data_IF_629701408893
#
_entry.id   IF_629701408893
#
_cell.length_a   1.000
_cell.length_b   1.000
_cell.length_c   1.000
_cell.angle_alpha   90.00
_cell.angle_beta   90.00
_cell.angle_gamma   90.00
#
_symmetry.space_group_name_H-M   'P 1'
#
loop_
_entity.id
_entity.type
_entity.pdbx_description
1 polymer ?
#
# COMPACT_ATOMS: atom_id res chain seq x y z
N UNK A 1 43.20 83.89 -17.68
CA UNK A 1 43.80 83.30 -18.45
C UNK A 1 43.35 81.57 -19.03
N UNK A 2 42.71 81.58 -19.91
CA UNK A 2 42.79 80.22 -20.31
C UNK A 2 42.35 78.78 -19.36
N UNK A 3 41.56 77.97 -19.19
CA UNK A 3 40.78 77.35 -20.19
C UNK A 3 41.99 76.05 -20.20
N UNK A 4 41.78 74.45 -19.81
CA UNK A 4 40.74 73.94 -20.25
C UNK A 4 41.17 72.51 -19.51
N UNK A 5 39.86 71.49 -19.40
CA UNK A 5 40.41 69.69 -19.38
C UNK A 5 39.15 69.18 -18.25
N UNK A 6 38.27 68.97 -19.06
CA UNK A 6 36.58 67.93 -18.90
C UNK A 6 37.34 66.69 -18.66
N UNK A 7 37.67 65.67 -17.54
CA UNK A 7 37.88 64.43 -16.98
C UNK A 7 36.79 64.06 -16.84
N UNK A 8 36.08 63.20 -17.71
CA UNK A 8 34.75 62.46 -18.08
C UNK A 8 35.09 60.86 -16.78
N UNK A 9 34.10 61.71 -15.96
CA UNK A 9 33.97 59.89 -15.33
C UNK A 9 32.72 58.90 -15.44
N UNK A 10 33.64 57.83 -16.37
CA UNK A 10 33.08 56.91 -17.19
C UNK A 10 32.44 56.24 -15.72
N UNK A 11 30.77 56.58 -14.96
CA UNK A 11 30.45 55.47 -14.20
C UNK A 11 30.30 53.86 -14.77
N UNK A 12 31.04 52.75 -14.11
CA UNK A 12 31.20 51.69 -14.42
C UNK A 12 29.45 51.20 -13.78
N UNK A 13 28.73 50.81 -15.02
CA UNK A 13 27.70 50.15 -14.81
C UNK A 13 28.29 49.05 -13.39
N UNK A 14 27.00 48.43 -11.89
CA UNK A 14 27.26 47.71 -11.26
C UNK A 14 27.19 46.61 -12.24
N UNK A 15 28.40 45.42 -12.09
CA UNK A 15 28.05 44.50 -13.19
C UNK A 15 26.62 43.82 -12.85
N UNK A 16 25.73 43.08 -13.69
CA UNK A 16 24.36 41.86 -13.31
C UNK A 16 25.40 41.19 -11.87
N UNK A 17 24.39 41.52 -11.22
CA UNK A 17 24.39 40.40 -9.78
C UNK A 17 23.80 39.23 -11.30
N UNK A 18 24.41 38.68 -11.13
CA UNK A 18 23.49 37.36 -11.99
C UNK A 18 23.21 36.40 -10.63
N UNK A 19 22.67 36.36 -10.02
CA UNK A 19 21.58 35.95 -8.79
C UNK A 19 22.21 34.30 -9.50
N UNK A 20 23.09 33.30 -8.65
CA UNK A 20 22.97 31.83 -8.77
C UNK A 20 22.23 31.30 -8.92
N UNK A 21 21.18 30.78 -10.44
CA UNK A 21 20.06 30.38 -10.16
C UNK A 21 20.41 28.97 -9.29
N UNK A 22 19.75 29.04 -7.92
CA UNK A 22 19.11 28.30 -6.66
C UNK A 22 19.37 26.84 -7.64
N UNK A 23 20.72 26.15 -7.40
CA UNK A 23 20.61 25.26 -7.66
C UNK A 23 19.44 23.97 -7.82
N UNK A 24 18.69 24.00 -8.59
CA UNK A 24 17.23 23.19 -8.84
C UNK A 24 17.94 22.02 -9.20
N UNK A 25 19.15 21.20 -8.67
CA UNK A 25 18.81 20.02 -8.36
C UNK A 25 17.88 19.14 -8.42
N UNK A 26 16.92 18.81 -10.05
CA UNK A 26 16.11 17.55 -9.73
C UNK A 26 16.86 16.60 -8.81
N UNK A 27 15.70 16.09 -7.87
CA UNK A 27 16.61 15.36 -6.68
C UNK A 27 17.47 14.01 -7.52
N UNK A 28 18.30 14.56 -7.52
CA UNK A 28 19.14 12.81 -7.82
C UNK A 28 19.28 12.04 -7.86
N UNK A 29 18.56 11.33 -9.07
CA UNK A 29 18.32 10.12 -8.98
C UNK A 29 18.20 9.47 -7.85
N UNK A 30 18.40 8.79 -7.56
CA UNK A 30 18.31 7.65 -5.95
C UNK A 30 18.97 6.38 -6.66
N UNK A 31 19.60 5.99 -7.33
CA UNK A 31 19.61 4.88 -8.34
C UNK A 31 18.32 3.73 -8.16
N UNK A 32 17.36 3.15 -9.13
CA UNK A 32 16.48 2.85 -8.68
C UNK A 32 17.29 1.63 -9.13
N UNK A 33 17.34 0.57 -7.43
CA UNK A 33 17.54 -0.32 -6.96
C UNK A 33 16.80 -1.32 -6.72
N UNK A 34 17.03 -3.04 -7.48
CA UNK A 34 16.11 -4.00 -6.63
C UNK A 34 16.57 -4.30 -5.22
N UNK A 35 15.35 -3.83 -4.40
CA UNK A 35 15.06 -4.05 -2.68
C UNK A 35 15.06 -5.54 -2.65
N UNK A 36 14.74 -6.12 -3.27
CA UNK A 36 14.50 -7.91 -2.94
C UNK A 36 14.00 -8.19 -4.19
N UNK A 37 14.37 -9.43 -4.36
CA UNK A 37 14.08 -10.67 -5.74
C UNK A 37 12.93 -11.36 -5.11
N UNK A 38 11.88 -11.64 -5.14
CA UNK A 38 11.09 -12.66 -4.20
C UNK A 38 10.60 -13.81 -5.28
N UNK A 39 10.50 -13.88 -6.10
CA UNK A 39 10.41 -15.09 -6.99
C UNK A 39 11.75 -15.01 -7.63
N UNK A 40 12.52 -16.08 -6.84
CA UNK A 40 14.33 -16.29 -7.48
C UNK A 40 14.16 -17.26 -8.36
N UNK A 41 15.07 -16.71 -9.54
CA UNK A 41 15.39 -17.36 -11.13
C UNK A 41 14.89 -16.96 -11.87
N UNK A 42 13.63 -17.32 -12.83
CA UNK A 42 13.17 -16.81 -14.07
C UNK A 42 11.69 -16.27 -13.89
N UNK A 43 11.26 -17.08 -12.74
CA UNK A 43 9.79 -16.42 -11.96
C UNK A 43 9.82 -15.14 -11.91
N UNK A 44 8.48 -14.64 -12.00
CA UNK A 44 7.68 -12.83 -11.90
C UNK A 44 7.17 -13.02 -10.62
N UNK A 45 7.23 -12.28 -9.60
CA UNK A 45 6.62 -11.87 -8.57
C UNK A 45 5.50 -11.39 -8.33
N UNK A 46 4.87 -10.32 -9.33
CA UNK A 46 3.63 -10.05 -10.25
C UNK A 46 3.27 -8.81 -8.68
N UNK A 47 3.80 -8.36 -8.41
CA UNK A 47 3.68 -7.28 -6.97
C UNK A 47 2.51 -6.88 -6.90
N UNK A 48 1.56 -6.49 -6.17
CA UNK A 48 0.05 -5.58 -6.49
C UNK A 48 -0.61 -5.34 -4.98
N UNK A 49 -2.10 -4.05 -5.40
CA UNK A 49 -2.51 -4.14 -4.29
C UNK A 49 -1.33 -2.99 -3.01
N UNK A 50 -0.56 -2.66 -3.71
CA UNK A 50 0.27 -1.67 -2.90
C UNK A 50 -0.57 -0.75 -1.90
N UNK A 51 -0.32 -0.86 -0.77
CA UNK A 51 -1.01 -0.12 0.61
C UNK A 51 0.18 0.20 1.59
N UNK A 52 0.26 1.58 1.77
CA UNK A 52 1.02 2.06 2.97
C UNK A 52 0.27 1.86 4.29
N UNK A 53 0.89 1.65 5.06
CA UNK A 53 0.71 1.76 6.72
C UNK A 53 1.49 1.82 7.60
N UNK A 54 1.33 3.19 8.30
CA UNK A 54 2.42 3.60 9.11
C UNK A 54 4.18 3.67 8.67
N UNK A 55 4.42 3.91 7.85
CA UNK A 55 5.69 3.65 6.97
C UNK A 55 6.15 2.57 6.32
N UNK A 56 5.00 1.59 6.32
CA UNK A 56 5.52 0.12 5.78
C UNK A 56 4.67 -0.09 4.39
N UNK A 57 4.88 0.10 3.35
CA UNK A 57 4.08 -0.72 1.97
C UNK A 57 3.77 -2.13 2.12
N UNK A 58 2.08 -2.39 2.47
CA UNK A 58 1.95 -4.00 2.20
C UNK A 58 1.60 -4.29 0.41
N UNK A 59 1.61 -5.83 0.25
CA UNK A 59 1.45 -5.90 -1.43
C UNK A 59 1.65 -6.93 -1.14
N UNK A 60 0.24 -7.59 -2.56
CA UNK A 60 0.20 -9.13 -2.86
C UNK A 60 1.39 -9.22 -3.70
N UNK A 61 2.21 -10.40 -3.69
CA UNK A 61 3.47 -11.19 -4.28
C UNK A 61 3.68 -12.63 -4.54
N UNK A 62 3.76 -13.47 -5.72
CA UNK A 62 4.37 -14.63 -5.69
C UNK A 62 6.08 -15.17 -5.55
N UNK A 63 5.79 -15.88 -4.64
CA UNK A 63 7.38 -16.26 -3.90
C UNK A 63 8.04 -16.85 -5.55
N UNK A 64 9.09 -17.69 -4.79
CA UNK A 64 10.13 -18.73 -5.92
C UNK A 64 8.96 -20.24 -6.02
N UNK A 65 8.26 -20.45 -4.92
CA UNK A 65 7.24 -21.62 -5.22
C UNK A 65 6.07 -21.48 -6.09
N UNK A 66 5.88 -20.49 -6.28
CA UNK A 66 4.48 -19.43 -6.72
C UNK A 66 3.70 -19.69 -5.82
N UNK A 67 3.67 -19.19 -4.72
CA UNK A 67 2.57 -19.22 -3.50
C UNK A 67 2.52 -17.69 -3.41
N UNK A 68 1.23 -17.10 -3.59
CA UNK A 68 0.84 -16.00 -3.83
C UNK A 68 0.34 -15.73 -1.91
N UNK A 69 1.02 -14.70 -1.44
CA UNK A 69 1.20 -14.42 0.36
C UNK A 69 1.02 -12.87 0.50
N UNK A 70 0.67 -12.12 1.40
CA UNK A 70 0.69 -10.58 2.06
C UNK A 70 2.53 -10.94 1.99
N UNK A 71 3.18 -9.52 1.59
CA UNK A 71 4.30 -9.26 1.73
C UNK A 71 4.45 -7.64 2.18
N UNK A 72 5.59 -7.51 3.02
CA UNK A 72 6.00 -6.07 3.18
C UNK A 72 7.20 -5.54 2.97
N UNK A 73 6.97 -3.67 2.85
CA UNK A 73 8.41 -3.88 2.96
C UNK A 73 8.44 -2.21 3.72
N UNK A 74 9.93 -2.24 4.03
CA UNK A 74 10.09 -1.10 4.35
C UNK A 74 10.87 0.20 3.76
N UNK A 75 11.26 -0.50 2.16
CA UNK A 75 12.32 0.21 0.92
C UNK A 75 13.50 -0.48 1.42
N UNK A 76 13.81 -1.35 2.07
CA UNK A 76 14.85 -2.42 2.41
C UNK A 76 15.22 -3.49 2.33
N UNK A 77 16.17 -3.93 2.15
CA UNK A 77 16.17 -5.73 1.64
C UNK A 77 15.57 -6.48 2.71
N UNK A 78 16.14 -5.96 3.94
CA UNK A 78 15.65 -7.05 5.48
C UNK A 78 14.62 -6.47 5.74
N UNK A 79 13.68 -5.68 5.42
CA UNK A 79 12.56 -4.96 5.43
C UNK A 79 11.69 -5.18 4.52
N UNK A 80 12.12 -6.30 3.63
CA UNK A 80 11.06 -7.10 2.58
C UNK A 80 10.75 -8.52 2.25
N UNK A 81 9.33 -9.11 3.17
CA UNK A 81 9.20 -10.05 4.03
C UNK A 81 7.72 -10.54 3.54
N UNK A 82 7.27 -11.83 3.60
CA UNK A 82 6.64 -12.19 3.71
C UNK A 82 5.97 -12.27 5.06
N UNK A 83 4.67 -11.58 5.24
CA UNK A 83 4.08 -11.42 6.91
C UNK A 83 3.26 -12.22 7.53
N UNK A 84 2.61 -12.86 6.48
CA UNK A 84 1.74 -14.26 7.42
C UNK A 84 1.97 -15.25 6.09
N UNK A 85 1.61 -16.63 6.49
CA UNK A 85 1.33 -17.97 5.69
C UNK A 85 0.20 -17.89 5.92
N UNK A 86 -1.07 -17.40 4.97
CA UNK A 86 -2.51 -18.08 5.56
C UNK A 86 -3.00 -18.93 5.26
N UNK A 87 -2.89 -19.43 3.97
CA UNK A 87 -2.67 -20.40 3.85
C UNK A 87 -1.76 -21.60 3.46
N UNK A 88 -1.29 -22.34 4.55
CA UNK A 88 -0.45 -23.34 4.93
C UNK A 88 -0.02 -24.79 3.88
N UNK A 89 -1.20 -24.76 2.76
CA UNK A 89 -0.93 -25.43 1.67
C UNK A 89 -1.52 -25.33 0.56
N UNK A 90 -1.42 -24.22 0.16
CA UNK A 90 -1.80 -23.16 -1.01
C UNK A 90 -1.65 -21.52 -1.32
N UNK A 91 -2.06 -20.93 -2.09
CA UNK A 91 -1.96 -19.31 -2.14
C UNK A 91 -3.14 -18.63 -1.17
N UNK A 92 -3.20 -17.87 -0.76
CA UNK A 92 -3.82 -17.00 0.23
C UNK A 92 -4.71 -16.13 -0.47
N UNK A 93 -4.10 -15.71 -1.23
CA UNK A 93 -4.27 -14.64 -3.13
C UNK A 93 -4.83 -13.49 -2.45
N UNK A 94 -3.67 -12.29 -1.52
CA UNK A 94 -4.49 -11.64 -0.52
C UNK A 94 -4.82 -10.23 -1.86
N UNK A 95 -6.03 -9.81 -1.78
CA UNK A 95 -6.63 -8.62 -2.34
C UNK A 95 -7.36 -7.32 -1.77
N UNK A 96 -7.40 -6.52 -2.27
CA UNK A 96 -8.79 -4.87 -1.64
C UNK A 96 -7.81 -4.76 -0.12
N UNK A 97 -6.37 -4.63 -0.87
CA UNK A 97 -5.88 -4.41 0.73
C UNK A 97 -6.23 -2.80 1.32
N UNK A 98 -6.35 -2.37 2.15
CA UNK A 98 -6.62 -0.91 2.25
C UNK A 98 -6.77 -0.48 4.00
N UNK A 99 -6.08 0.47 3.77
CA UNK A 99 -5.44 1.14 5.65
C UNK A 99 -6.91 2.00 6.21
N UNK A 100 -7.28 1.23 7.33
CA UNK A 100 -8.12 2.13 8.16
C UNK A 100 -7.63 2.08 9.39
N UNK A 101 -6.84 3.62 9.63
CA UNK A 101 -6.72 4.35 10.54
C UNK A 101 -5.69 3.64 11.20
N UNK A 102 -4.20 2.80 10.64
CA UNK A 102 -2.96 2.52 10.77
C UNK A 102 -3.56 0.76 10.84
N UNK A 103 -4.96 0.44 10.77
CA UNK A 103 -4.92 -1.07 10.61
C UNK A 103 -4.92 -1.28 8.85
N UNK A 104 -4.34 -2.34 8.61
CA UNK A 104 -4.71 -3.19 7.10
C UNK A 104 -5.32 -4.16 7.22
N UNK A 105 -6.67 -4.13 6.23
CA UNK A 105 -7.62 -4.71 6.19
C UNK A 105 -7.49 -5.31 4.88
N UNK A 106 -7.97 -6.72 4.89
CA UNK A 106 -7.67 -7.13 3.00
C UNK A 106 -8.48 -8.25 3.26
N UNK A 107 -9.11 -9.10 1.88
CA UNK A 107 -9.31 -10.18 1.52
C UNK A 107 -8.81 -11.26 1.00
N UNK A 108 -8.57 -12.43 2.07
CA UNK A 108 -7.71 -13.66 1.66
C UNK A 108 -8.38 -15.25 2.04
N UNK A 109 -7.71 -15.95 1.42
CA UNK A 109 -8.31 -17.76 1.68
C UNK A 109 -6.95 -18.26 2.39
N UNK A 110 -8.02 -18.96 3.68
CA UNK A 110 -6.77 -19.74 4.65
C UNK A 110 -7.01 -20.99 4.04
N UNK A 111 -7.35 -21.54 2.65
CA UNK A 111 -8.29 -22.94 2.49
C UNK A 111 -8.80 -24.03 3.38
N UNK A 112 -9.73 -23.22 4.65
CA UNK A 112 -10.90 -23.62 5.25
C UNK A 112 -11.99 -22.88 5.55
N UNK A 113 -12.11 -21.41 5.58
CA UNK A 113 -13.06 -20.45 5.45
C UNK A 113 -13.45 -20.10 3.86
N UNK A 114 -12.52 -20.46 3.16
CA UNK A 114 -12.69 -20.01 1.64
C UNK A 114 -12.02 -18.02 1.92
N UNK A 115 -12.36 -17.53 0.91
CA UNK A 115 -12.15 -16.30 0.70
C UNK A 115 -12.96 -14.78 1.33
N UNK A 116 -12.35 -14.56 3.07
CA UNK A 116 -12.72 -14.25 3.48
C UNK A 116 -12.58 -12.50 4.20
N UNK A 117 -12.54 -11.76 5.43
CA UNK A 117 -12.58 -10.19 5.43
C UNK A 117 -11.53 -10.49 6.47
N UNK A 118 -10.02 -10.20 6.58
CA UNK A 118 -8.86 -10.34 6.92
C UNK A 118 -8.64 -8.90 7.44
N UNK A 119 -7.82 -9.16 8.89
CA UNK A 119 -6.85 -7.77 9.13
C UNK A 119 -5.52 -8.17 9.40
N UNK A 120 -4.63 -7.05 9.94
CA UNK A 120 -3.48 -7.08 10.35
C UNK A 120 -2.88 -6.27 11.23
N UNK A 121 -2.83 -7.35 12.74
CA UNK A 121 -2.75 -6.95 14.12
C UNK A 121 -0.92 -7.44 14.12
N UNK A 122 -0.60 -6.25 14.06
CA UNK A 122 1.42 -5.85 14.11
C UNK A 122 1.36 -6.68 12.72
N UNK A 123 1.94 -7.67 13.22
CA UNK A 123 2.43 -8.71 12.10
C UNK A 123 1.80 -10.12 11.98
N UNK A 124 0.52 -10.04 12.50
CA UNK A 124 -0.25 -11.08 12.63
C UNK A 124 -1.79 -11.03 12.15
N UNK A 125 -1.78 -12.16 10.81
CA UNK A 125 -3.03 -11.74 9.97
C UNK A 125 -4.74 -12.79 11.12
N UNK A 126 -5.59 -12.65 11.28
CA UNK A 126 -6.59 -12.65 11.50
C UNK A 126 -7.85 -12.03 11.01
N UNK A 127 -8.54 -13.30 10.91
CA UNK A 127 -10.06 -13.40 10.33
C UNK A 127 -10.58 -12.33 11.05
N UNK A 128 -11.56 -11.65 10.47
CA UNK A 128 -12.40 -10.58 10.92
C UNK A 128 -13.74 -11.36 11.31
N UNK A 129 -14.28 -12.03 10.51
CA UNK A 129 -15.57 -12.47 10.59
C UNK A 129 -15.65 -13.71 9.74
N UNK A 130 -16.10 -15.30 9.90
CA UNK A 130 -16.24 -15.88 8.85
C UNK A 130 -17.66 -15.30 8.68
N UNK A 131 -18.00 -15.20 7.94
CA UNK A 131 -19.58 -13.96 7.12
C UNK A 131 -20.82 -15.49 6.68
N UNK A 132 -20.12 -16.47 5.63
CA UNK A 132 -20.21 -17.46 4.83
C UNK A 132 -20.17 -18.59 5.58
N UNK A 133 -20.28 -19.08 6.54
CA UNK A 133 -19.79 -20.32 7.13
C UNK A 133 -19.77 -21.63 6.23
N UNK A 134 -18.91 -22.17 5.78
CA UNK A 134 -18.64 -23.34 4.81
C UNK A 134 -18.35 -23.42 3.59
N UNK A 135 -18.36 -21.72 3.46
CA UNK A 135 -18.07 -21.24 1.73
C UNK A 135 -17.31 -20.09 1.99
N UNK A 136 -17.18 -19.27 0.63
CA UNK A 136 -16.55 -17.64 0.68
C UNK A 136 -17.74 -17.22 0.66
N UNK A 137 -17.55 -15.68 1.57
CA UNK A 137 -18.09 -14.39 1.28
C UNK A 137 -18.02 -13.51 0.51
N UNK A 138 -16.70 -14.00 -0.26
CA UNK A 138 -16.39 -13.35 -1.59
C UNK A 138 -16.27 -11.66 -0.87
N UNK A 139 -15.52 -11.50 -0.14
CA UNK A 139 -15.55 -9.48 0.32
C UNK A 139 -15.46 -9.12 -0.95
N UNK A 140 -15.77 -7.29 -1.50
CA UNK A 140 -14.91 -6.94 -2.53
C UNK A 140 -15.14 -5.79 -1.95
N UNK A 141 -14.41 -4.89 -3.17
CA UNK A 141 -14.48 -3.06 -2.66
C UNK A 141 -14.12 -3.03 -1.58
N UNK A 142 -13.35 -2.95 -0.61
CA UNK A 142 -13.34 -2.51 0.72
C UNK A 142 -12.61 -0.68 0.46
N UNK A 143 -13.36 0.17 1.36
CA UNK A 143 -13.52 0.97 1.41
C UNK A 143 -13.10 1.83 2.94
N UNK A 144 -12.59 2.31 3.15
CA UNK A 144 -12.74 3.00 4.88
C UNK A 144 -13.25 4.67 4.55
N UNK A 145 -14.28 4.78 5.53
CA UNK A 145 -14.68 6.21 5.55
C UNK A 145 -15.32 6.44 6.65
N UNK A 146 -14.15 7.24 7.57
CA UNK A 146 -14.33 7.65 8.64
C UNK A 146 -13.93 6.64 9.25
N UNK A 147 -13.18 5.74 9.21
CA UNK A 147 -12.10 4.40 10.41
C UNK A 147 -13.15 3.80 10.00
N UNK A 148 -14.40 3.67 9.65
CA UNK A 148 -15.20 2.68 9.35
C UNK A 148 -15.16 1.81 8.34
N UNK A 149 -14.82 0.56 7.85
CA UNK A 149 -14.42 -0.11 6.67
C UNK A 149 -15.95 -0.47 5.98
N UNK A 150 -16.06 -0.16 5.03
CA UNK A 150 -17.12 -1.18 4.21
C UNK A 150 -16.82 -1.49 2.85
N UNK A 151 -18.00 -2.62 2.78
CA UNK A 151 -17.25 -3.29 1.67
C UNK A 151 -18.57 -4.69 1.21
N UNK A 152 -18.91 -5.18 0.35
CA UNK A 152 -19.96 -6.27 -0.05
C UNK A 152 -19.55 -7.41 -0.15
N UNK A 153 -20.30 -8.20 0.63
CA UNK A 153 -19.94 -9.90 0.65
C UNK A 153 -21.34 -10.42 0.32
N UNK A 154 -20.95 -11.31 0.62
CA UNK A 154 -22.17 -12.42 0.39
C UNK A 154 -22.52 -13.15 1.43
N UNK A 155 -23.29 -13.26 2.62
CA UNK A 155 -23.76 -14.00 3.53
C UNK A 155 -24.81 -15.79 3.64
N UNK A 156 -24.38 -15.89 2.10
CA UNK A 156 -25.06 -16.97 1.83
C UNK A 156 -27.13 -16.92 1.93
N UNK A 157 -27.50 -16.23 2.52
CA UNK A 157 -28.72 -15.77 2.87
C UNK A 157 -29.53 -14.74 2.30
N UNK A 158 -28.85 -13.56 1.70
CA UNK A 158 -28.86 -11.98 1.47
C UNK A 158 -28.73 -12.42 0.47
N UNK A 159 -27.50 -12.91 -0.37
CA UNK A 159 -26.82 -12.54 -1.16
C UNK A 159 -25.76 -11.68 -1.37
N UNK A 160 -25.13 -10.78 -2.54
CA UNK A 160 -24.35 -9.79 -2.18
C UNK A 160 -24.39 -8.54 -1.45
N UNK A 161 -24.73 -8.48 -0.64
CA UNK A 161 -24.89 -6.61 0.17
C UNK A 161 -23.72 -5.91 0.43
N UNK A 162 -23.98 -4.85 1.04
CA UNK A 162 -23.00 -3.92 1.56
C UNK A 162 -23.27 -3.87 3.14
N UNK A 163 -22.00 -4.29 3.55
CA UNK A 163 -21.55 -4.71 4.84
C UNK A 163 -20.74 -3.39 5.46
N UNK A 164 -20.36 -3.16 6.58
CA UNK A 164 -19.35 -2.18 7.76
C UNK A 164 -18.89 -3.68 8.49
N UNK A 165 -17.34 -2.80 9.33
CA UNK A 165 -16.60 -4.03 10.51
C UNK A 165 -15.99 -2.46 10.83
N UNK A 166 -15.80 -2.74 12.37
CA UNK A 166 -14.52 -1.91 12.32
C UNK A 166 -13.29 -2.50 12.98
N UNK A 167 -13.42 -3.83 12.02
CA UNK A 167 -12.52 -4.95 12.50
C UNK A 167 -12.47 -5.78 13.78
N UNK A 168 -13.94 -5.44 14.15
CA UNK A 168 -14.50 -6.27 15.15
C UNK A 168 -15.25 -7.90 14.55
N UNK A 169 -15.50 -9.07 14.83
CA UNK A 169 -16.50 -10.15 14.45
C UNK A 169 -18.02 -9.44 14.32
N UNK A 170 -18.15 -8.84 15.82
CA UNK A 170 -19.20 -8.32 17.12
C UNK A 170 -19.71 -6.89 15.78
N UNK A 171 -19.18 -6.31 15.49
CA UNK A 171 -19.12 -5.15 14.31
C UNK A 171 -19.45 -5.34 13.55
N UNK A 172 -19.31 -6.72 12.89
CA UNK A 172 -18.87 -6.91 11.28
C UNK A 172 -20.70 -7.08 11.16
N UNK A 173 -21.31 -6.45 10.19
CA UNK A 173 -22.34 -6.20 10.25
C UNK A 173 -23.15 -5.80 8.84
N UNK A 174 -23.87 -6.86 8.31
CA UNK A 174 -24.63 -6.19 7.16
C UNK A 174 -25.43 -4.86 7.71
N UNK A 175 -25.35 -3.92 6.56
CA UNK A 175 -25.82 -2.46 6.79
C UNK A 175 -27.18 -2.26 6.48
N UNK A 176 -27.34 -2.92 5.67
CA UNK A 176 -29.05 -3.17 4.58
C UNK A 176 -28.78 -4.06 3.61
N UNK A 177 -30.23 -4.88 4.08
CA UNK A 177 -30.66 -5.69 2.83
C UNK A 177 -31.43 -4.96 1.49
N UNK A 178 -30.46 -4.65 0.36
CA UNK A 178 -31.09 -4.13 -0.53
C UNK A 178 -31.89 -4.41 -2.33
#
# INVERSE_FOLDING_TARGET
MFSTGSARTIRRSPALQVEALEDRTTPSVVGVKMIQDIATGSGASYPAYFTEVNGVVYFAATDASGDRELWRTDGTAAGTWRVADINPIGSSNPRYLTNVNGTLFFTADDGSHGRELWKLDGTTANLVKDIHSGDSSHPRWLVNVGGILFFTANDGTNGRELWMSDGTEANTLLVKDI
#
